data_IF_907256844624
#
_entry.id   IF_907256844624
#
_cell.length_a   1.000
_cell.length_b   1.000
_cell.length_c   1.000
_cell.angle_alpha   90.00
_cell.angle_beta   90.00
_cell.angle_gamma   90.00
#
_symmetry.space_group_name_H-M   'P 1'
#
loop_
_entity.id
_entity.type
_entity.pdbx_description
1 polymer ?
#
# COMPACT_ATOMS: atom_id res chain seq x y z
N UNK A 1 -7.11 5.14 25.45
CA UNK A 1 -6.14 5.44 24.85
C UNK A 1 -6.90 5.61 23.42
N UNK A 2 -7.50 6.76 22.99
CA UNK A 2 -8.38 6.89 21.65
C UNK A 2 -7.64 8.50 20.46
N UNK A 3 -8.33 8.46 19.48
CA UNK A 3 -7.81 9.22 18.56
C UNK A 3 -7.72 10.78 18.75
N UNK A 4 -8.26 10.89 19.65
CA UNK A 4 -8.45 12.67 20.10
C UNK A 4 -6.92 12.75 20.77
N UNK A 5 -6.50 11.77 21.71
CA UNK A 5 -5.27 11.86 22.48
C UNK A 5 -4.52 11.62 21.84
N UNK A 6 -4.20 10.99 20.59
CA UNK A 6 -3.15 10.91 19.00
C UNK A 6 -2.73 12.25 18.71
N UNK A 7 -3.78 12.82 18.43
CA UNK A 7 -3.57 14.48 17.69
C UNK A 7 -2.87 15.15 18.79
N UNK A 8 -3.57 14.98 19.93
CA UNK A 8 -3.06 15.96 21.04
C UNK A 8 -1.65 16.01 21.65
N UNK A 9 -1.22 14.77 21.22
CA UNK A 9 0.63 14.27 21.30
C UNK A 9 1.03 15.24 20.10
N UNK A 10 0.49 14.93 19.11
CA UNK A 10 1.28 15.39 17.66
C UNK A 10 0.33 15.32 16.92
N UNK A 11 0.08 16.84 16.94
CA UNK A 11 -0.75 17.56 15.64
C UNK A 11 -0.41 17.85 14.30
N UNK A 12 1.01 17.21 14.00
CA UNK A 12 1.30 17.00 12.74
C UNK A 12 1.76 15.63 12.19
N UNK A 13 0.96 14.23 13.01
CA UNK A 13 0.30 13.14 12.92
C UNK A 13 -0.23 13.10 11.28
N UNK A 14 0.92 12.35 10.44
CA UNK A 14 0.23 12.50 9.15
C UNK A 14 -0.21 10.79 9.16
N UNK A 15 -0.63 10.22 9.67
CA UNK A 15 -1.02 9.07 9.56
C UNK A 15 -1.54 8.25 11.21
N UNK A 16 -2.78 8.32 11.75
CA UNK A 16 -2.71 7.42 12.78
C UNK A 16 -2.18 5.87 12.64
N UNK A 17 -1.60 5.28 11.76
CA UNK A 17 -0.85 4.31 11.92
C UNK A 17 0.59 3.89 12.10
N UNK A 18 0.99 5.71 12.21
CA UNK A 18 2.73 5.70 12.80
C UNK A 18 2.14 6.34 14.06
N UNK A 19 0.85 6.29 15.10
CA UNK A 19 1.14 6.67 16.09
C UNK A 19 1.33 5.40 16.80
N UNK A 20 2.03 5.38 18.58
CA UNK A 20 2.91 3.78 19.02
C UNK A 20 1.73 2.90 19.24
N UNK A 21 0.65 3.38 19.59
CA UNK A 21 -0.25 3.14 20.25
C UNK A 21 -1.02 2.29 19.12
N UNK A 22 -1.60 3.10 18.28
CA UNK A 22 -2.37 2.21 16.87
C UNK A 22 -1.07 1.26 16.37
N UNK A 23 -0.02 1.44 16.08
CA UNK A 23 0.80 0.74 15.58
C UNK A 23 1.28 -0.40 16.27
N UNK A 24 1.45 -0.65 17.70
CA UNK A 24 1.16 -1.75 18.73
C UNK A 24 0.14 -2.52 18.60
N UNK A 25 -1.02 -1.74 18.48
CA UNK A 25 -2.29 -2.56 18.29
C UNK A 25 -2.88 -3.76 17.41
N UNK A 26 -1.90 -2.85 15.93
CA UNK A 26 -2.24 -3.54 14.48
C UNK A 26 -1.31 -4.09 14.42
N UNK A 27 -0.10 -4.35 15.63
CA UNK A 27 1.43 -5.75 15.10
C UNK A 27 0.44 -6.45 16.05
N UNK A 28 -0.31 -6.37 16.51
CA UNK A 28 -0.65 -7.59 18.22
C UNK A 28 -1.55 -8.49 17.08
N UNK A 29 -2.45 -7.61 16.21
CA UNK A 29 -3.64 -8.47 15.85
C UNK A 29 -3.72 -8.77 14.66
N UNK A 30 -2.70 -8.71 13.90
CA UNK A 30 -1.99 -8.52 12.08
C UNK A 30 -2.46 -9.91 11.85
N UNK A 31 -1.41 -10.99 13.00
CA UNK A 31 -1.73 -12.60 12.67
C UNK A 31 -3.02 -13.24 12.80
N UNK A 32 -4.14 -12.58 13.74
CA UNK A 32 -5.16 -13.21 13.77
C UNK A 32 -5.90 -12.59 12.75
N UNK A 33 -5.78 -11.55 12.20
CA UNK A 33 -6.64 -10.52 11.17
C UNK A 33 -6.46 -11.37 10.15
N UNK A 34 -5.23 -11.69 9.46
CA UNK A 34 -4.92 -12.54 8.59
C UNK A 34 -5.67 -13.83 8.64
N UNK A 35 -5.39 -14.82 9.37
CA UNK A 35 -6.30 -15.73 10.03
C UNK A 35 -7.64 -16.10 9.84
N UNK A 36 -8.49 -14.79 10.01
CA UNK A 36 -9.77 -14.70 9.86
C UNK A 36 -10.02 -14.33 7.94
N UNK A 37 -9.11 -13.80 7.42
CA UNK A 37 -9.64 -13.29 6.22
C UNK A 37 -9.31 -14.75 5.73
N UNK A 38 -8.00 -15.05 5.83
CA UNK A 38 -7.72 -16.56 5.02
C UNK A 38 -8.74 -17.47 5.09
N UNK A 39 -9.49 -18.00 6.40
CA UNK A 39 -10.55 -18.47 6.40
C UNK A 39 -11.83 -18.67 6.11
N UNK A 40 -11.83 -17.30 5.97
CA UNK A 40 -13.31 -16.33 5.41
C UNK A 40 -13.38 -16.65 3.73
N UNK A 41 -11.70 -16.94 3.27
CA UNK A 41 -11.94 -16.52 2.04
C UNK A 41 -11.92 -18.33 1.25
N UNK A 42 -11.49 -19.13 2.09
CA UNK A 42 -11.15 -20.35 2.11
C UNK A 42 -12.76 -21.09 1.72
N UNK A 43 -13.31 -20.51 3.10
CA UNK A 43 -15.00 -20.93 3.21
C UNK A 43 -15.85 -20.20 2.15
N UNK A 44 -15.73 -19.14 1.33
CA UNK A 44 -16.38 -18.23 0.62
C UNK A 44 -17.10 -17.37 1.04
N UNK A 45 -17.00 -16.89 2.62
CA UNK A 45 -17.73 -16.17 3.54
C UNK A 45 -17.34 -14.66 2.84
N UNK A 46 -17.92 -14.11 2.41
CA UNK A 46 -17.34 -12.02 2.18
C UNK A 46 -17.41 -11.36 3.37
N UNK A 47 -15.97 -10.88 3.11
CA UNK A 47 -15.39 -10.32 4.17
C UNK A 47 -14.54 -9.05 3.46
N UNK A 48 -15.34 -8.42 2.99
CA UNK A 48 -14.82 -7.10 2.20
C UNK A 48 -14.08 -5.85 2.24
N UNK A 49 -14.43 -5.34 3.89
CA UNK A 49 -14.02 -4.61 4.92
C UNK A 49 -12.66 -5.00 5.26
N UNK A 50 -13.39 -6.39 5.65
CA UNK A 50 -11.57 -6.96 6.35
C UNK A 50 -10.82 -6.96 5.80
N UNK A 51 -10.80 -7.68 4.10
CA UNK A 51 -9.75 -8.10 3.14
C UNK A 51 -9.05 -6.52 2.49
N UNK A 52 -10.07 -5.48 2.44
CA UNK A 52 -9.95 -4.49 2.02
C UNK A 52 -9.12 -3.55 2.67
N UNK A 53 -9.01 -3.47 4.35
CA UNK A 53 -8.20 -2.79 5.23
C UNK A 53 -7.13 -3.45 5.15
N UNK A 54 -6.87 -5.18 5.55
CA UNK A 54 -5.50 -5.67 5.53
C UNK A 54 -4.50 -5.66 4.37
N UNK A 55 -5.32 -5.05 2.80
CA UNK A 55 -5.09 -4.99 1.76
C UNK A 55 -4.34 -3.49 1.69
N UNK A 56 -5.13 -2.86 2.49
CA UNK A 56 -4.36 -1.21 2.51
C UNK A 56 -3.58 -0.74 3.60
N UNK A 57 -3.58 -1.72 4.41
CA UNK A 57 -2.41 -1.40 5.48
C UNK A 57 -1.33 -2.56 4.85
N UNK A 58 -1.07 -3.66 4.37
CA UNK A 58 -0.33 -4.24 3.33
C UNK A 58 0.70 -3.70 2.49
N UNK A 59 -0.11 -2.72 1.88
CA UNK A 59 0.22 -1.56 0.46
C UNK A 59 0.95 -0.45 1.19
N UNK A 60 0.26 0.25 2.48
CA UNK A 60 0.83 1.21 2.80
C UNK A 60 2.07 0.96 3.65
N UNK A 61 2.49 -0.40 4.40
CA UNK A 61 3.75 -0.55 5.04
C UNK A 61 4.62 -1.27 4.07
N UNK A 62 4.15 -1.09 2.67
CA UNK A 62 5.29 -1.34 1.58
C UNK A 62 5.92 -0.71 1.14
N UNK A 63 7.45 -0.65 1.08
CA UNK A 63 7.92 0.29 0.22
C UNK A 63 8.15 0.66 -1.07
N UNK A 64 7.75 -0.50 -1.83
CA UNK A 64 7.89 -0.72 -2.98
C UNK A 64 6.58 -2.02 -3.35
N UNK A 65 5.54 -1.13 -4.37
CA UNK A 65 4.55 -1.58 -4.93
C UNK A 65 4.52 -2.27 -5.95
N UNK A 66 3.93 -3.07 -6.50
CA UNK A 66 3.74 -3.27 -8.27
C UNK A 66 3.22 -1.99 -9.39
N UNK A 67 3.23 -1.13 -9.09
CA UNK A 67 3.06 0.13 -9.85
C UNK A 67 4.09 0.51 -10.64
N UNK A 68 5.16 0.08 -10.27
CA UNK A 68 6.24 0.26 -11.68
C UNK A 68 5.80 -0.82 -12.64
N UNK A 69 4.94 -1.54 -12.74
CA UNK A 69 4.92 -2.30 -13.80
C UNK A 69 3.38 -1.52 -14.33
N UNK A 70 2.61 -0.65 -13.93
CA UNK A 70 1.47 0.24 -14.56
C UNK A 70 2.25 1.16 -15.02
N UNK A 71 3.14 1.86 -14.75
CA UNK A 71 3.95 2.87 -15.37
C UNK A 71 4.42 1.95 -16.42
N UNK A 72 4.87 1.21 -16.34
CA UNK A 72 5.64 0.49 -17.82
C UNK A 72 4.60 -0.03 -18.68
N UNK A 73 3.27 -0.45 -18.12
CA UNK A 73 2.02 -0.44 -19.41
C UNK A 73 1.75 0.61 -20.32
N UNK A 74 1.75 1.69 -19.24
CA UNK A 74 1.26 3.36 -19.65
C UNK A 74 2.42 3.75 -20.88
N UNK A 75 3.34 3.17 -20.08
CA UNK A 75 4.43 4.43 -21.33
C UNK A 75 4.55 3.20 -22.58
N UNK A 76 4.60 1.95 -22.20
CA UNK A 76 4.13 0.90 -23.23
C UNK A 76 3.24 0.82 -24.85
N UNK A 77 1.68 1.18 -24.11
CA UNK A 77 1.10 1.32 -24.76
C UNK A 77 0.37 2.92 -25.13
N UNK A 78 1.09 4.05 -24.67
CA UNK A 78 0.52 5.37 -24.51
C UNK A 78 1.90 6.37 -24.85
N UNK A 79 2.96 5.75 -24.24
CA UNK A 79 4.27 6.66 -24.66
C UNK A 79 3.98 7.65 -23.08
N UNK A 80 2.92 7.34 -22.24
CA UNK A 80 3.01 8.17 -20.85
C UNK A 80 4.30 8.61 -20.45
N UNK A 81 5.26 7.90 -20.43
CA UNK A 81 6.61 8.20 -19.57
C UNK A 81 6.27 7.42 -18.44
N UNK A 82 7.82 7.56 -17.86
CA UNK A 82 7.78 6.85 -16.50
C UNK A 82 9.09 7.33 -16.03
N UNK A 83 9.42 7.59 -14.25
CA UNK A 83 10.26 8.38 -13.71
C UNK A 83 11.01 6.37 -12.98
N UNK A 84 12.52 7.34 -12.73
CA UNK A 84 13.06 5.85 -12.19
C UNK A 84 13.63 6.43 -10.76
N UNK A 85 13.64 5.36 -9.58
CA UNK A 85 13.72 5.51 -8.64
C UNK A 85 15.11 6.25 -8.29
N UNK A 86 16.39 6.28 -9.37
CA UNK A 86 17.56 7.07 -9.32
C UNK A 86 17.21 8.44 -9.35
N UNK A 87 16.45 9.16 -10.03
CA UNK A 87 15.97 9.84 -10.74
C UNK A 87 14.54 10.46 -10.63
N UNK A 88 13.91 10.86 -9.09
CA UNK A 88 12.79 11.05 -9.49
C UNK A 88 12.22 12.69 -9.95
N UNK A 89 11.43 13.02 -10.64
CA UNK A 89 11.14 14.18 -11.28
C UNK A 89 11.55 14.46 -12.26
N UNK A 90 12.63 13.26 -13.25
CA UNK A 90 12.28 13.42 -14.60
C UNK A 90 11.84 12.01 -15.49
N UNK A 91 11.36 12.19 -16.04
CA UNK A 91 10.10 11.24 -17.21
C UNK A 91 11.12 11.20 -18.01
N UNK A 92 11.15 9.31 -18.46
CA UNK A 92 11.77 8.62 -19.55
C UNK A 92 10.78 7.92 -20.13
N UNK A 93 10.78 7.79 -21.43
CA UNK A 93 9.98 6.82 -22.85
C UNK A 93 11.09 6.06 -23.12
N UNK A 94 10.75 4.82 -23.38
CA UNK A 94 11.35 3.72 -23.68
C UNK A 94 10.51 2.81 -25.17
N UNK A 95 11.24 2.91 -25.85
CA UNK A 95 11.14 2.00 -26.98
C UNK A 95 10.80 0.76 -27.12
N UNK A 96 9.65 -0.09 -26.47
CA UNK A 96 9.78 -0.99 -25.70
C UNK A 96 9.85 -2.60 -27.10
N UNK A 97 9.10 -2.05 -28.45
CA UNK A 97 9.38 -2.94 -29.28
C UNK A 97 10.21 -2.52 -30.29
N UNK A 98 11.45 -1.66 -29.87
CA UNK A 98 11.87 -1.22 -31.01
C UNK A 98 13.29 -2.35 -31.14
N UNK A 99 13.73 -3.18 -30.22
CA UNK A 99 14.72 -4.07 -30.05
C UNK A 99 14.80 -4.99 -30.92
N UNK A 100 13.98 -5.04 -31.79
CA UNK A 100 14.07 -6.56 -32.24
C UNK A 100 14.36 -6.19 -33.73
#
# INVERSE_FOLDING_TARGET
FNICQAFQKNYDLSSLLIDPYFKQQIENCSDSWRRVVSTCVLHGIPVPAFSSALSFFDGYRSAQLPANLLQAQRDYFGAHTFELASEPGKFHHSSWGQDE
#
